data_IF_600953822242
#
_entry.id   IF_600953822242
#
_cell.length_a   1.000
_cell.length_b   1.000
_cell.length_c   1.000
_cell.angle_alpha   90.00
_cell.angle_beta   90.00
_cell.angle_gamma   90.00
#
_symmetry.space_group_name_H-M   'P 1'
#
loop_
_entity.id
_entity.type
_entity.pdbx_description
1 polymer ?
#
# COMPACT_ATOMS: atom_id res chain seq x y z
N UNK A 1 11.06 6.85 10.83
CA UNK A 1 10.94 6.35 9.57
C UNK A 1 10.35 4.59 9.95
N UNK A 2 11.16 3.59 10.35
CA UNK A 2 11.73 2.37 10.73
C UNK A 2 10.40 2.10 11.31
N UNK A 3 9.43 2.83 12.66
CA UNK A 3 8.18 2.35 12.91
C UNK A 3 7.11 2.72 12.12
N UNK A 4 6.98 3.42 11.34
CA UNK A 4 6.00 3.33 10.46
C UNK A 4 6.21 2.83 9.08
N UNK A 5 6.88 2.48 8.81
CA UNK A 5 7.19 0.81 7.69
C UNK A 5 6.71 -0.34 8.17
N UNK A 6 7.24 -0.67 9.79
CA UNK A 6 6.90 -1.65 10.16
C UNK A 6 5.32 -1.82 10.51
N UNK A 7 4.75 -0.54 10.85
CA UNK A 7 3.30 -0.51 11.31
C UNK A 7 2.59 -0.53 9.81
N UNK A 8 2.79 -0.03 9.10
CA UNK A 8 2.09 -0.23 7.70
C UNK A 8 2.34 -1.55 7.16
N UNK A 9 2.63 -2.07 7.16
CA UNK A 9 4.03 -3.77 7.47
C UNK A 9 2.60 -4.61 8.29
N UNK A 10 2.56 -4.71 8.70
CA UNK A 10 1.64 -4.56 9.84
C UNK A 10 0.14 -5.16 9.88
N UNK A 11 -0.43 -3.26 9.40
CA UNK A 11 -1.82 -3.17 8.86
C UNK A 11 -1.64 -3.99 7.46
N UNK A 12 -1.13 -4.08 6.88
CA UNK A 12 -1.36 -4.85 5.80
C UNK A 12 -1.08 -5.93 5.54
N UNK A 13 -0.60 -6.57 6.32
CA UNK A 13 -0.41 -8.12 6.52
C UNK A 13 -1.39 -8.15 7.57
N UNK A 14 -2.41 -7.49 7.94
CA UNK A 14 -3.81 -8.03 9.12
C UNK A 14 -4.80 -7.93 8.02
N UNK A 15 -4.92 -6.51 6.72
CA UNK A 15 -5.50 -6.93 6.04
C UNK A 15 -5.93 -7.88 5.07
N UNK A 16 -4.38 -8.51 4.86
CA UNK A 16 -4.41 -9.76 3.66
C UNK A 16 -4.90 -10.95 4.13
N UNK A 17 -4.52 -11.10 6.11
CA UNK A 17 -5.22 -12.30 6.85
C UNK A 17 -6.91 -12.06 6.60
N UNK A 18 -7.44 -11.02 6.86
CA UNK A 18 -8.65 -10.79 6.84
C UNK A 18 -9.56 -10.95 5.95
N UNK A 19 -8.75 -10.58 4.62
CA UNK A 19 -9.13 -10.24 3.21
C UNK A 19 -9.36 -12.15 2.75
N UNK A 20 -8.54 -12.56 3.30
CA UNK A 20 -8.24 -14.50 2.96
C UNK A 20 -9.24 -14.88 3.60
N UNK A 21 -9.23 -14.65 5.17
CA UNK A 21 -10.52 -15.32 5.77
C UNK A 21 -12.32 -14.93 5.32
N UNK A 22 -12.50 -13.37 5.03
CA UNK A 22 -13.44 -13.67 4.77
C UNK A 22 -14.04 -13.81 3.09
N UNK A 23 -12.45 -14.37 2.11
CA UNK A 23 -12.76 -15.32 1.06
C UNK A 23 -13.19 -16.62 0.92
N UNK A 24 -12.65 -17.13 1.75
CA UNK A 24 -12.86 -18.42 2.26
C UNK A 24 -14.19 -18.69 2.75
N UNK A 25 -14.90 -17.72 3.90
CA UNK A 25 -16.50 -17.07 3.70
C UNK A 25 -17.24 -17.53 3.15
N UNK A 26 -17.02 -16.41 1.66
CA UNK A 26 -17.72 -16.78 0.44
C UNK A 26 -18.16 -17.75 0.17
N UNK A 27 -16.66 -18.38 -0.11
CA UNK A 27 -16.76 -19.66 -0.81
C UNK A 27 -17.33 -20.39 -0.21
N UNK A 28 -17.02 -20.55 1.35
CA UNK A 28 -18.07 -21.91 2.17
C UNK A 28 -19.39 -21.44 1.80
N UNK A 29 -20.47 -20.20 1.98
CA UNK A 29 -21.51 -19.69 1.48
C UNK A 29 -22.04 -20.10 -0.14
N UNK A 30 -20.96 -19.98 -1.34
CA UNK A 30 -21.67 -20.50 -2.31
C UNK A 30 -21.60 -21.56 -3.16
N UNK A 31 -20.81 -22.26 -2.07
CA UNK A 31 -20.81 -23.82 -2.13
C UNK A 31 -22.38 -24.59 -1.29
N UNK A 32 -22.66 -24.19 -0.72
CA UNK A 32 -23.49 -24.89 0.18
C UNK A 32 -22.12 -26.08 1.82
N UNK A 33 -21.30 -25.75 1.28
CA UNK A 33 -20.42 -26.36 1.86
C UNK A 33 -19.89 -25.41 3.78
N UNK A 34 -19.67 -26.91 4.98
CA UNK A 34 -19.55 -26.23 6.44
C UNK A 34 -18.24 -25.16 5.91
N UNK A 35 -18.10 -24.46 7.27
CA UNK A 35 -16.91 -23.28 6.89
C UNK A 35 -16.29 -24.06 7.24
N UNK A 36 -14.89 -24.16 6.68
CA UNK A 36 -13.65 -24.38 7.13
C UNK A 36 -12.41 -23.91 7.31
N UNK A 37 -11.73 -23.25 8.13
CA UNK A 37 -10.84 -22.39 7.73
C UNK A 37 -9.66 -23.24 7.68
N UNK A 38 -9.00 -22.79 6.34
CA UNK A 38 -7.46 -23.03 5.89
C UNK A 38 -6.78 -22.67 6.18
N UNK A 39 -6.07 -22.93 7.32
CA UNK A 39 -4.82 -22.04 7.61
C UNK A 39 -3.51 -21.87 6.35
N UNK A 40 -3.17 -22.49 5.65
CA UNK A 40 -2.50 -22.92 4.91
C UNK A 40 -2.47 -21.75 3.96
N UNK A 41 -3.39 -20.89 3.67
CA UNK A 41 -3.63 -19.92 2.45
C UNK A 41 -3.31 -19.01 3.75
N UNK A 42 -4.11 -18.52 4.49
CA UNK A 42 -3.83 -17.44 5.69
C UNK A 42 -2.41 -17.02 5.75
N UNK A 43 -1.75 -18.13 6.32
CA UNK A 43 -0.31 -18.04 6.52
C UNK A 43 0.63 -17.62 5.35
N UNK A 44 0.02 -18.21 4.06
CA UNK A 44 1.21 -17.91 2.59
C UNK A 44 0.68 -16.37 2.85
N UNK A 45 -0.59 -15.75 2.73
CA UNK A 45 -0.79 -14.39 2.10
C UNK A 45 -0.40 -13.51 3.34
N UNK A 46 -0.10 -13.97 4.44
CA UNK A 46 0.74 -13.07 5.59
C UNK A 46 1.59 -12.92 5.83
N UNK A 47 2.48 -14.10 5.18
CA UNK A 47 3.98 -14.31 4.69
C UNK A 47 4.29 -13.27 3.61
N UNK A 48 3.71 -13.75 2.54
CA UNK A 48 3.73 -12.72 1.06
C UNK A 48 3.55 -11.21 1.39
N UNK A 49 2.30 -10.76 1.98
CA UNK A 49 2.38 -9.22 2.65
C UNK A 49 3.20 -8.53 3.68
N UNK A 50 3.60 -9.39 4.49
CA UNK A 50 5.04 -9.29 5.36
C UNK A 50 6.31 -9.04 4.19
N UNK A 51 6.53 -9.93 3.39
CA UNK A 51 7.82 -9.76 2.51
C UNK A 51 7.32 -8.71 1.32
N UNK A 52 6.13 -8.60 0.67
CA UNK A 52 6.24 -6.88 -0.17
C UNK A 52 5.97 -6.07 0.09
N UNK A 53 5.51 -6.29 1.18
CA UNK A 53 5.06 -4.51 1.62
C UNK A 53 6.48 -3.36 1.86
N UNK A 54 7.09 -4.41 2.32
CA UNK A 54 8.53 -3.08 2.51
C UNK A 54 8.78 -2.67 1.47
N UNK A 55 9.12 -3.42 0.33
CA UNK A 55 9.70 -3.24 -1.25
C UNK A 55 8.63 -1.75 -1.70
N UNK A 56 7.42 -2.19 -1.73
CA UNK A 56 5.96 -1.19 -2.00
C UNK A 56 5.88 0.04 -1.42
N UNK A 57 6.16 -0.09 0.06
CA UNK A 57 6.41 1.10 0.48
C UNK A 57 7.90 2.45 0.79
N UNK A 58 8.95 1.30 0.31
CA UNK A 58 10.32 2.14 -0.26
C UNK A 58 9.94 2.89 -1.77
N UNK A 59 9.42 1.67 -2.49
CA UNK A 59 8.34 2.28 -4.04
C UNK A 59 7.92 3.79 -3.85
N UNK A 60 7.40 3.46 -2.63
CA UNK A 60 6.06 5.10 -2.45
C UNK A 60 6.54 5.96 -1.81
N UNK A 61 7.92 6.02 -1.25
CA UNK A 61 8.79 6.72 -0.53
C UNK A 61 9.37 7.24 -1.15
N UNK A 62 10.13 6.40 -2.34
CA UNK A 62 10.84 6.99 -3.75
C UNK A 62 10.48 7.97 -4.58
N UNK A 63 8.72 7.69 -5.01
CA UNK A 63 7.67 8.54 -5.48
C UNK A 63 7.74 9.24 -4.95
N UNK A 64 7.56 9.48 -3.56
CA UNK A 64 7.05 10.92 -3.16
C UNK A 64 8.33 11.71 -2.91
N UNK A 65 9.69 11.27 -2.74
CA UNK A 65 10.80 12.08 -2.71
C UNK A 65 11.23 12.79 -3.87
N UNK A 66 10.62 11.94 -5.23
CA UNK A 66 10.84 12.61 -6.68
C UNK A 66 9.92 13.15 -7.12
N UNK A 67 8.21 12.71 -6.44
CA UNK A 67 7.67 13.81 -6.92
C UNK A 67 6.38 14.14 -5.86
N UNK A 68 6.64 15.36 -4.90
CA UNK A 68 6.39 15.75 -3.88
C UNK A 68 4.70 15.90 -3.86
N UNK A 69 3.84 15.05 -3.81
CA UNK A 69 2.45 15.34 -3.24
C UNK A 69 2.00 16.79 -2.92
N UNK A 70 2.80 17.33 -1.46
CA UNK A 70 2.29 18.13 -1.17
C UNK A 70 3.44 19.27 -1.35
N UNK A 71 2.75 20.57 -2.14
CA UNK A 71 4.22 21.66 -2.74
C UNK A 71 3.51 22.85 -1.97
N UNK A 72 4.51 23.62 -1.27
CA UNK A 72 4.25 24.86 -0.87
C UNK A 72 3.21 25.62 -1.35
N UNK A 73 2.35 26.39 -1.09
CA UNK A 73 2.02 27.52 -1.46
C UNK A 73 2.90 28.96 -1.64
N UNK A 74 3.31 29.43 -2.99
CA UNK A 74 4.31 30.48 -2.84
C UNK A 74 3.67 31.45 -2.10
N UNK A 75 4.75 32.11 -1.16
CA UNK A 75 4.81 33.01 0.18
C UNK A 75 3.84 34.06 -0.25
N UNK A 76 2.56 34.51 -0.07
CA UNK A 76 2.29 35.52 -0.19
C UNK A 76 2.91 36.41 1.19
N UNK A 77 3.58 37.18 0.80
CA UNK A 77 4.45 38.39 1.57
C UNK A 77 3.29 38.90 2.73
N UNK A 78 3.01 38.36 3.81
CA UNK A 78 2.03 38.70 4.87
C UNK A 78 1.33 38.05 5.59
N UNK A 79 1.99 36.70 5.68
CA UNK A 79 1.51 35.77 7.39
C UNK A 79 2.50 35.35 8.29
N UNK A 80 2.20 36.21 9.37
CA UNK A 80 3.23 36.05 10.40
C UNK A 80 3.08 34.25 11.11
N UNK A 81 4.60 34.23 11.59
CA UNK A 81 5.05 33.38 12.71
C UNK A 81 3.65 32.54 13.30
N UNK A 82 3.55 31.23 13.61
CA UNK A 82 2.80 30.30 13.83
C UNK A 82 1.78 29.39 13.17
N UNK A 83 1.94 29.47 11.70
CA UNK A 83 1.13 28.92 10.86
C UNK A 83 1.35 27.88 9.98
N UNK A 84 1.06 26.56 9.53
CA UNK A 84 2.39 25.55 8.81
C UNK A 84 1.43 26.64 7.70
N UNK A 85 2.48 26.54 6.44
CA UNK A 85 2.18 27.34 5.36
C UNK A 85 1.03 26.45 4.46
N UNK A 86 0.08 27.09 3.89
CA UNK A 86 -0.79 26.30 3.08
C UNK A 86 -0.23 25.93 1.91
N UNK A 87 -0.12 24.44 1.79
CA UNK A 87 -0.05 23.30 0.68
C UNK A 87 -1.39 22.91 0.25
N UNK A 88 -0.74 23.14 -1.19
CA UNK A 88 -1.76 22.22 -2.42
C UNK A 88 -1.59 21.25 -2.42
N UNK A 89 -2.02 20.23 -2.92
CA UNK A 89 -1.35 18.96 -3.22
C UNK A 89 -1.12 18.67 -5.17
N UNK A 90 -0.26 18.61 -5.58
CA UNK A 90 -0.17 19.16 -6.93
C UNK A 90 -0.48 17.78 -7.76
N UNK A 91 -2.06 17.99 -8.33
CA UNK A 91 -2.41 17.06 -9.02
C UNK A 91 -1.58 16.27 -9.89
N UNK A 92 -0.23 17.02 -10.73
CA UNK A 92 0.66 17.16 -11.91
C UNK A 92 1.27 15.70 -11.41
N UNK A 93 1.92 15.85 -10.21
CA UNK A 93 2.75 14.94 -9.77
C UNK A 93 2.03 13.77 -9.24
N UNK A 94 0.97 13.74 -8.50
CA UNK A 94 0.14 12.28 -8.13
C UNK A 94 -0.56 11.43 -9.79
N UNK A 95 -0.68 12.97 -10.65
CA UNK A 95 -1.39 11.79 -11.56
C UNK A 95 0.33 10.81 -12.72
N UNK A 96 1.46 11.50 -12.43
CA UNK A 96 2.86 11.19 -12.28
C UNK A 96 3.33 9.67 -12.04
N UNK A 97 2.65 9.78 -10.33
CA UNK A 97 2.64 8.76 -9.69
C UNK A 97 1.83 7.48 -10.17
N UNK A 98 0.42 8.20 -10.28
CA UNK A 98 -0.25 7.23 -10.26
C UNK A 98 0.10 6.47 -11.71
N UNK A 99 0.82 6.75 -12.81
CA UNK A 99 1.27 5.87 -13.82
C UNK A 99 2.18 5.43 -13.82
N UNK A 100 3.41 5.54 -12.72
CA UNK A 100 4.01 4.66 -12.51
C UNK A 100 4.05 3.77 -11.22
N UNK A 101 2.95 4.06 -10.41
CA UNK A 101 2.25 2.95 -9.87
C UNK A 101 1.63 1.72 -10.90
N UNK A 102 0.55 2.16 -11.45
CA UNK A 102 0.14 1.01 -12.73
C UNK A 102 1.01 0.99 -14.03
N UNK A 103 2.11 1.06 -14.26
CA UNK A 103 2.86 0.71 -14.80
C UNK A 103 4.32 -0.06 -14.42
N UNK A 104 4.72 0.43 -13.63
CA UNK A 104 6.44 0.00 -13.07
C UNK A 104 5.85 -0.87 -11.69
N UNK A 105 5.48 -0.01 -11.00
CA UNK A 105 5.05 -0.25 -9.47
C UNK A 105 4.11 -2.11 -9.51
N UNK A 106 3.15 -2.52 -10.40
CA UNK A 106 2.09 -2.87 -11.02
C UNK A 106 2.91 -4.24 -11.51
N UNK A 107 4.42 -4.26 -12.34
CA UNK A 107 4.57 -5.35 -13.15
C UNK A 107 5.61 -5.42 -11.99
N UNK A 108 6.29 -4.86 -10.95
CA UNK A 108 6.98 -5.39 -10.34
C UNK A 108 6.20 -6.22 -8.93
N UNK A 109 5.42 -5.67 -8.75
CA UNK A 109 4.59 -6.57 -7.71
C UNK A 109 3.97 -7.81 -8.42
N UNK A 110 3.29 -7.58 -9.45
CA UNK A 110 2.81 -9.13 -10.11
C UNK A 110 4.12 -9.75 -10.16
N UNK A 111 5.49 -9.79 -11.03
CA UNK A 111 6.51 -10.58 -10.79
C UNK A 111 6.86 -11.12 -9.22
N UNK A 112 6.78 -10.18 -8.01
CA UNK A 112 6.79 -10.64 -7.13
C UNK A 112 5.92 -11.59 -6.52
N UNK A 113 5.19 -11.59 -6.77
CA UNK A 113 3.64 -12.67 -6.60
C UNK A 113 3.79 -13.60 -7.36
N UNK A 114 4.22 -13.99 -8.69
CA UNK A 114 4.38 -14.81 -9.48
C UNK A 114 5.61 -15.58 -8.86
N UNK A 115 6.61 -14.95 -8.76
CA UNK A 115 7.80 -15.79 -7.76
C UNK A 115 7.84 -16.50 -6.99
N UNK A 116 6.57 -15.65 -5.90
CA UNK A 116 6.68 -16.03 -4.57
C UNK A 116 5.16 -17.62 -4.78
N UNK A 117 4.49 -17.45 -5.94
CA UNK A 117 3.38 -18.30 -5.83
C UNK A 117 3.66 -19.70 -6.73
N UNK A 118 4.97 -19.66 -7.60
CA UNK A 118 5.41 -20.53 -8.59
C UNK A 118 6.23 -21.34 -7.57
#
# INVERSE_FOLDING_TARGET
MPSAMVSQTVQGAVLSVTSNILAQAITSYKDDAPFTLSLAPIVKFAIFSIISNPPNILWQTFLEDMFPSSVPTTPSEKTLKDKPAPTHTSKRNVLIKFLLDQTIGAVVNNLMFLVYIA
#
